data_IF_507716474435
#
_entry.id   IF_507716474435
#
_cell.length_a   1.000
_cell.length_b   1.000
_cell.length_c   1.000
_cell.angle_alpha   90.00
_cell.angle_beta   90.00
_cell.angle_gamma   90.00
#
_symmetry.space_group_name_H-M   'P 1'
#
loop_
_entity.id
_entity.type
_entity.pdbx_description
1 polymer ?
#
# COMPACT_ATOMS: atom_id res chain seq x y z
N UNK A 1 -5.59 -2.96 14.91
CA UNK A 1 -4.65 -1.92 13.87
C UNK A 1 -5.15 -0.74 13.76
N UNK A 2 -4.06 -0.02 13.59
CA UNK A 2 -5.05 1.03 13.58
C UNK A 2 -5.48 1.96 11.73
N UNK A 3 -4.63 0.95 11.17
CA UNK A 3 -5.31 1.40 9.63
C UNK A 3 -3.40 1.92 8.96
N UNK A 4 -2.55 1.78 9.32
CA UNK A 4 -1.01 2.09 8.67
C UNK A 4 -0.68 1.16 8.36
N UNK A 5 -0.27 0.90 7.07
CA UNK A 5 0.79 0.27 6.61
C UNK A 5 1.96 0.17 7.71
N UNK A 6 2.29 -1.26 7.63
CA UNK A 6 2.97 -1.99 8.27
C UNK A 6 4.46 -2.56 7.42
N UNK A 7 3.92 -3.04 6.59
CA UNK A 7 4.71 -3.87 5.47
C UNK A 7 4.46 -3.27 4.23
N UNK A 8 5.13 -3.14 3.34
CA UNK A 8 4.99 -2.32 1.86
C UNK A 8 6.14 -2.83 0.95
N UNK A 9 5.75 -3.88 -0.16
CA UNK A 9 6.71 -4.79 -1.12
C UNK A 9 5.92 -4.17 -2.24
N UNK A 10 6.16 -4.32 -3.36
CA UNK A 10 6.53 -4.10 -4.89
C UNK A 10 6.13 -5.76 -5.00
N UNK A 11 4.71 -6.18 -5.52
CA UNK A 11 4.59 -7.00 -5.95
C UNK A 11 4.67 -7.04 -7.90
N UNK A 12 4.57 -6.46 -8.25
CA UNK A 12 4.47 -6.75 -9.69
C UNK A 12 5.20 -4.92 -9.88
N UNK A 13 6.20 -4.47 -10.48
CA UNK A 13 7.45 -3.76 -10.48
C UNK A 13 6.69 -3.34 -12.24
N UNK A 14 6.62 -1.65 -12.50
CA UNK A 14 6.48 -0.55 -13.56
C UNK A 14 7.89 -1.15 -14.59
N UNK A 15 8.89 -1.52 -14.10
CA UNK A 15 10.16 -1.88 -14.99
C UNK A 15 10.91 -0.76 -14.77
N UNK A 16 10.50 0.27 -13.77
CA UNK A 16 11.63 1.54 -13.59
C UNK A 16 11.62 1.72 -12.29
N UNK A 17 13.27 1.81 -11.77
CA UNK A 17 13.26 1.37 -10.36
C UNK A 17 12.51 3.16 -9.10
N UNK A 18 12.89 4.12 -10.16
CA UNK A 18 12.13 5.30 -9.20
C UNK A 18 10.79 5.29 -9.08
N UNK A 19 9.71 4.95 -9.74
CA UNK A 19 8.52 4.79 -10.08
C UNK A 19 8.08 4.09 -9.19
N UNK A 20 8.90 2.71 -9.16
CA UNK A 20 8.50 1.96 -8.02
C UNK A 20 8.79 2.10 -6.66
N UNK A 21 9.95 2.61 -6.39
CA UNK A 21 10.30 3.51 -5.13
C UNK A 21 9.73 4.33 -4.44
N UNK A 22 8.77 5.66 -5.32
CA UNK A 22 7.99 6.32 -5.23
C UNK A 22 6.40 5.77 -5.44
N UNK A 23 5.94 4.92 -5.56
CA UNK A 23 5.17 3.90 -5.55
C UNK A 23 5.17 3.31 -3.98
N UNK A 24 6.15 3.06 -3.56
CA UNK A 24 6.87 2.69 -2.03
C UNK A 24 5.59 3.95 -1.06
N UNK A 25 6.90 4.68 -1.38
CA UNK A 25 7.06 5.39 -0.50
C UNK A 25 5.59 6.48 -0.14
N UNK A 26 4.80 6.51 -1.36
CA UNK A 26 3.59 7.30 -1.26
C UNK A 26 2.69 6.38 -0.48
N UNK A 27 2.43 5.08 -0.97
CA UNK A 27 1.73 4.03 -0.34
C UNK A 27 1.88 4.25 1.01
N UNK A 28 3.26 4.36 1.76
CA UNK A 28 3.48 4.07 3.24
C UNK A 28 2.97 5.55 4.15
N UNK A 29 2.71 6.73 3.79
CA UNK A 29 2.02 7.66 3.97
C UNK A 29 0.54 7.61 4.12
N UNK A 30 -0.24 6.62 3.28
CA UNK A 30 -1.54 6.15 3.44
C UNK A 30 -2.02 5.90 4.61
N UNK A 31 -3.60 6.11 5.04
CA UNK A 31 -4.50 5.68 5.75
C UNK A 31 -5.27 4.66 5.41
N UNK A 32 -5.28 3.73 5.96
CA UNK A 32 -6.68 2.36 5.33
C UNK A 32 -7.45 2.06 6.52
N UNK A 33 -8.70 2.08 5.93
CA UNK A 33 -9.83 1.68 7.29
C UNK A 33 -9.16 -0.06 7.74
N UNK A 34 -8.75 -0.31 8.82
CA UNK A 34 -8.70 -1.76 9.27
C UNK A 34 -9.61 -2.52 8.81
N UNK A 35 -9.22 -3.96 8.16
CA UNK A 35 -10.61 -4.52 8.46
C UNK A 35 -10.60 -5.08 9.88
N UNK A 36 -11.52 -5.47 10.14
CA UNK A 36 -12.79 -5.22 11.12
C UNK A 36 -13.20 -7.10 11.29
N UNK A 37 -13.04 -7.97 12.55
CA UNK A 37 -13.20 -9.25 12.55
C UNK A 37 -13.42 -9.02 14.19
N UNK A 38 -15.03 -9.46 14.71
CA UNK A 38 -15.36 -9.77 15.54
C UNK A 38 -15.67 -8.47 16.69
N UNK A 39 -15.85 -6.89 16.21
CA UNK A 39 -15.66 -5.78 16.47
C UNK A 39 -14.13 -5.54 16.91
N UNK A 40 -13.07 -6.57 16.41
CA UNK A 40 -11.61 -6.03 16.56
C UNK A 40 -11.00 -5.41 15.14
N UNK A 41 -10.32 -4.59 15.19
CA UNK A 41 -9.20 -4.43 14.19
C UNK A 41 -8.08 -5.74 13.73
N UNK A 42 -8.16 -6.17 12.94
CA UNK A 42 -7.58 -6.90 12.32
C UNK A 42 -6.04 -6.37 11.42
N UNK A 43 -4.96 -7.27 11.38
CA UNK A 43 -3.96 -6.99 10.30
C UNK A 43 -4.55 -7.31 8.85
N UNK A 44 -4.61 -7.11 8.01
CA UNK A 44 -4.60 -7.64 6.42
C UNK A 44 -3.67 -7.17 5.66
N UNK A 45 -3.82 -8.15 4.20
CA UNK A 45 -3.07 -7.86 3.35
C UNK A 45 -3.54 -7.29 2.09
N UNK A 46 -3.57 -5.81 1.58
CA UNK A 46 -4.28 -5.48 0.52
C UNK A 46 -3.12 -5.47 -0.61
N UNK A 47 -3.91 -5.54 -2.03
CA UNK A 47 -2.67 -5.14 -3.28
C UNK A 47 -3.19 -3.84 -3.57
N UNK A 48 -2.61 -2.92 -3.60
CA UNK A 48 -3.09 -1.57 -4.29
C UNK A 48 -2.25 -1.21 -5.77
N UNK A 49 -3.19 -1.07 -7.12
CA UNK A 49 -2.40 -0.76 -7.65
C UNK A 49 -1.95 0.62 -8.17
N UNK A 50 -0.84 1.29 -8.38
CA UNK A 50 -0.29 2.40 -8.64
C UNK A 50 0.33 2.70 -10.51
N UNK A 51 -0.84 3.81 -10.79
CA UNK A 51 -0.86 3.98 -12.43
C UNK A 51 0.00 5.36 -12.11
N UNK A 52 1.03 5.62 -13.10
CA UNK A 52 1.61 6.76 -13.17
C UNK A 52 1.12 6.89 -14.91
N UNK A 53 0.56 8.13 -14.84
CA UNK A 53 -0.09 8.71 -16.05
C UNK A 53 1.05 9.43 -16.68
N UNK A 54 1.88 9.46 -17.30
CA UNK A 54 2.55 11.02 -18.41
C UNK A 54 1.72 11.90 -18.42
N UNK A 55 2.39 13.14 -18.00
CA UNK A 55 2.05 14.65 -18.58
C UNK A 55 1.68 14.75 -20.14
#
# INVERSE_FOLDING_TARGET
AQGNPVDVRVVERSGERDLDRAAVNAVRQWRFEPAMRNGKAIATSVKVPVDFKPI
#
